data_IF_968168533369
#
_entry.id   IF_968168533369
#
_cell.length_a   1.000
_cell.length_b   1.000
_cell.length_c   1.000
_cell.angle_alpha   90.00
_cell.angle_beta   90.00
_cell.angle_gamma   90.00
#
_symmetry.space_group_name_H-M   'P 1'
#
loop_
_entity.id
_entity.type
_entity.pdbx_description
1 polymer ?
#
# COMPACT_ATOMS: atom_id res chain seq x y z
N UNK A 1 8.53 -11.02 16.85
CA UNK A 1 8.62 -12.87 16.31
C UNK A 1 7.01 -13.40 15.77
N UNK A 2 6.01 -12.66 15.76
CA UNK A 2 5.09 -12.87 15.31
C UNK A 2 4.61 -12.39 13.83
N UNK A 3 5.84 -11.73 13.14
CA UNK A 3 5.45 -11.26 11.92
C UNK A 3 6.40 -12.03 10.65
N UNK A 4 6.28 -12.21 10.05
CA UNK A 4 6.72 -13.44 8.82
C UNK A 4 7.07 -12.41 7.43
N UNK A 5 8.31 -12.47 7.02
CA UNK A 5 8.09 -11.67 5.64
C UNK A 5 8.39 -12.87 4.54
N UNK A 6 8.26 -12.51 3.36
CA UNK A 6 8.14 -13.07 1.85
C UNK A 6 8.34 -11.84 0.84
N UNK A 7 9.73 -12.40 0.58
CA UNK A 7 10.11 -11.04 -0.82
C UNK A 7 9.57 -11.56 -2.20
N UNK A 8 8.98 -11.20 -2.87
CA UNK A 8 8.87 -11.61 -4.32
C UNK A 8 9.37 -10.40 -5.57
N UNK A 9 10.74 -10.98 -5.73
CA UNK A 9 11.06 -10.49 -7.23
C UNK A 9 10.22 -9.94 -8.23
N UNK A 10 10.22 -8.39 -8.32
CA UNK A 10 9.65 -8.34 -9.83
C UNK A 10 10.46 -8.11 -10.81
N UNK A 11 10.09 -8.05 -11.79
CA UNK A 11 10.91 -7.79 -13.33
C UNK A 11 12.03 -6.62 -13.26
N UNK A 12 11.97 -6.32 -14.55
CA UNK A 12 12.66 -4.80 -14.96
C UNK A 12 11.87 -3.97 -14.36
N UNK A 13 12.82 -2.64 -13.95
CA UNK A 13 11.76 -1.85 -13.12
C UNK A 13 11.68 -0.94 -14.44
N UNK A 14 10.44 -0.16 -14.70
CA UNK A 14 10.39 0.92 -15.86
C UNK A 14 10.95 2.00 -15.68
N UNK A 15 11.62 2.22 -14.68
CA UNK A 15 12.03 3.57 -14.12
C UNK A 15 13.45 3.53 -14.43
N UNK A 16 13.86 2.44 -14.69
CA UNK A 16 15.78 2.31 -14.85
C UNK A 16 16.74 1.99 -13.71
N UNK A 17 15.83 1.40 -12.22
CA UNK A 17 16.45 1.20 -11.13
C UNK A 17 16.64 -0.89 -11.17
N UNK A 18 17.45 -0.93 -10.28
CA UNK A 18 17.70 -2.46 -10.51
C UNK A 18 17.48 -3.46 -9.21
N UNK A 19 17.60 -4.52 -8.74
CA UNK A 19 17.05 -5.17 -7.39
C UNK A 19 15.52 -5.28 -7.01
N UNK A 20 14.57 -5.00 -7.76
CA UNK A 20 13.20 -4.51 -7.25
C UNK A 20 12.38 -5.97 -7.01
N UNK A 21 11.81 -5.72 -5.83
CA UNK A 21 10.90 -6.56 -5.24
C UNK A 21 9.94 -6.07 -4.38
N UNK A 22 8.95 -6.67 -3.95
CA UNK A 22 7.84 -6.36 -2.86
C UNK A 22 8.14 -7.07 -1.90
N UNK A 23 7.57 -7.24 -0.81
CA UNK A 23 7.60 -7.23 0.65
C UNK A 23 6.01 -7.96 0.72
N UNK A 24 5.60 -9.34 0.81
CA UNK A 24 4.84 -9.72 1.78
C UNK A 24 4.91 -9.94 2.93
N UNK A 25 3.89 -9.31 4.05
CA UNK A 25 4.47 -9.50 5.37
C UNK A 25 2.92 -10.32 6.12
N UNK A 26 3.28 -10.81 6.94
CA UNK A 26 2.08 -11.78 7.55
C UNK A 26 2.20 -11.93 8.99
N UNK A 27 1.12 -11.70 9.25
CA UNK A 27 0.81 -12.13 10.97
C UNK A 27 0.48 -13.27 11.56
N UNK A 28 1.35 -13.93 12.25
CA UNK A 28 1.23 -15.23 12.56
C UNK A 28 2.12 -15.46 14.05
N UNK A 29 1.00 -14.89 15.35
CA UNK A 29 1.75 -15.18 17.10
C UNK A 29 1.67 -16.77 17.03
N UNK A 30 1.27 -17.46 15.98
CA UNK A 30 1.23 -19.36 16.20
C UNK A 30 1.22 -19.68 15.06
N UNK A 31 1.35 -20.91 15.05
CA UNK A 31 1.50 -22.06 14.03
C UNK A 31 0.70 -21.81 13.21
N UNK A 32 1.71 -21.67 11.45
CA UNK A 32 1.04 -21.29 10.25
C UNK A 32 0.12 -22.18 9.91
N UNK A 33 -0.15 -23.19 10.24
CA UNK A 33 -1.82 -24.31 10.00
C UNK A 33 -2.80 -23.59 10.24
N UNK A 34 -2.81 -22.81 11.21
CA UNK A 34 -4.16 -22.19 11.98
C UNK A 34 -4.68 -21.08 10.91
N UNK A 35 -4.01 -20.87 9.69
CA UNK A 35 -4.47 -19.75 8.97
C UNK A 35 -5.25 -20.22 7.46
N UNK A 36 -4.89 -21.05 7.50
CA UNK A 36 -6.04 -21.74 6.13
C UNK A 36 -7.15 -22.14 6.36
N UNK A 37 -7.96 -21.77 5.26
CA UNK A 37 -9.64 -21.60 5.44
C UNK A 37 -10.08 -20.47 6.24
N UNK A 38 -9.13 -19.50 6.63
CA UNK A 38 -9.66 -18.04 7.31
C UNK A 38 -9.59 -17.19 5.78
N UNK A 39 -10.90 -16.19 5.71
CA UNK A 39 -10.59 -14.99 5.38
C UNK A 39 -9.31 -14.34 5.32
N UNK A 40 -8.85 -13.97 4.29
CA UNK A 40 -7.70 -13.01 4.23
C UNK A 40 -8.00 -11.61 4.53
N UNK A 41 -7.47 -10.76 4.91
CA UNK A 41 -7.20 -9.23 4.83
C UNK A 41 -5.95 -8.89 4.31
N UNK A 42 -5.46 -8.10 3.26
CA UNK A 42 -4.45 -7.72 2.35
C UNK A 42 -4.09 -5.94 2.93
N UNK A 43 -3.34 -5.69 3.82
CA UNK A 43 -3.22 -4.17 3.29
C UNK A 43 -2.32 -3.43 2.61
N UNK A 44 -2.76 -2.50 1.89
CA UNK A 44 -1.78 -1.59 1.03
C UNK A 44 -1.61 -0.64 1.80
N UNK A 45 -0.08 -0.13 1.55
CA UNK A 45 -0.10 1.16 2.46
C UNK A 45 -0.48 2.56 1.83
N UNK A 46 -0.10 3.87 1.95
CA UNK A 46 -0.46 5.38 1.48
C UNK A 46 1.19 5.27 0.98
N UNK A 47 1.19 6.70 0.66
CA UNK A 47 2.59 7.12 0.17
C UNK A 47 3.58 7.59 1.47
N UNK A 48 4.58 7.35 1.32
CA UNK A 48 5.80 7.43 2.04
C UNK A 48 5.20 6.74 3.47
N UNK A 49 5.00 5.38 3.32
CA UNK A 49 4.34 4.61 4.60
C UNK A 49 4.68 2.81 3.71
N UNK A 50 4.42 2.34 5.36
CA UNK A 50 4.55 0.66 4.99
C UNK A 50 3.90 0.20 5.94
N UNK A 51 3.42 -1.03 6.33
CA UNK A 51 2.79 -1.88 7.30
C UNK A 51 3.63 -1.95 8.77
N UNK A 52 3.15 -1.76 9.76
CA UNK A 52 3.58 -1.30 10.99
C UNK A 52 2.98 -1.29 12.05
N UNK A 53 1.68 -1.43 11.86
CA UNK A 53 0.40 -1.74 12.67
C UNK A 53 0.02 -2.83 13.45
N UNK A 54 1.11 -3.13 14.30
CA UNK A 54 0.66 -4.43 14.82
C UNK A 54 -0.70 -4.56 15.65
N UNK A 55 -0.99 -3.71 16.57
CA UNK A 55 -2.13 -3.71 17.30
C UNK A 55 -3.45 -3.81 15.90
N UNK A 56 -3.88 -3.41 14.93
CA UNK A 56 -4.19 -3.31 13.69
C UNK A 56 -4.54 -5.08 13.36
N UNK A 57 -3.08 -5.73 13.18
CA UNK A 57 -3.18 -7.18 12.67
C UNK A 57 -3.27 -7.77 13.95
N UNK A 58 -3.42 -7.93 15.11
CA UNK A 58 -3.74 -8.26 16.29
C UNK A 58 -5.60 -8.31 16.40
N UNK A 59 -5.52 -7.42 16.11
CA UNK A 59 -7.53 -6.83 16.56
C UNK A 59 -8.49 -8.22 14.90
N UNK A 60 -7.63 -7.87 13.60
CA UNK A 60 -8.11 -8.94 12.75
C UNK A 60 -8.13 -10.22 12.55
N UNK A 61 -6.45 -10.50 13.32
CA UNK A 61 -6.58 -11.83 13.57
C UNK A 61 -6.90 -12.62 15.05
N UNK A 62 -7.54 -11.60 15.76
CA UNK A 62 -8.50 -12.13 16.99
C UNK A 62 -10.14 -12.36 16.60
N UNK A 63 -10.57 -11.57 15.50
CA UNK A 63 -11.61 -11.53 14.73
C UNK A 63 -11.74 -13.05 13.82
N UNK A 64 -10.56 -13.30 13.85
CA UNK A 64 -10.32 -14.63 13.03
C UNK A 64 -9.81 -14.91 11.48
N UNK A 65 -9.85 -13.59 11.00
CA UNK A 65 -8.60 -13.36 9.50
C UNK A 65 -7.52 -13.64 9.39
N UNK A 66 -6.62 -14.17 8.38
CA UNK A 66 -5.28 -14.24 8.26
C UNK A 66 -5.07 -12.65 7.80
N UNK A 67 -4.13 -12.06 8.67
CA UNK A 67 -3.60 -10.98 8.16
C UNK A 67 -2.43 -10.69 7.44
N UNK A 68 -2.50 -10.35 6.44
CA UNK A 68 -1.33 -9.89 5.53
C UNK A 68 -1.24 -8.55 5.15
N UNK A 69 -0.19 -8.12 4.83
CA UNK A 69 -0.03 -6.83 4.28
C UNK A 69 1.18 -6.83 3.15
N UNK A 70 1.20 -5.71 2.25
CA UNK A 70 2.39 -5.68 1.10
C UNK A 70 3.36 -4.14 1.53
N UNK A 71 4.47 -4.31 1.11
CA UNK A 71 5.34 -3.28 1.16
C UNK A 71 5.45 -2.81 -0.34
N UNK A 72 5.06 -2.07 -0.64
CA UNK A 72 4.82 -2.02 -2.66
C UNK A 72 6.62 -2.05 -3.01
N UNK A 73 6.33 -2.17 -3.85
CA UNK A 73 8.28 -2.00 -5.08
C UNK A 73 8.91 -0.57 -4.24
N UNK A 74 9.90 -0.26 -3.99
CA UNK A 74 11.12 0.69 -3.14
C UNK A 74 10.41 1.20 -2.08
N UNK A 75 9.46 0.98 -1.49
CA UNK A 75 8.95 1.23 -0.13
C UNK A 75 9.06 0.53 0.98
N UNK A 76 9.41 1.04 1.92
CA UNK A 76 9.42 0.30 3.40
C UNK A 76 10.43 -0.81 3.69
N UNK A 77 10.15 -2.31 3.31
CA UNK A 77 11.03 -3.50 4.02
C UNK A 77 11.41 -3.60 2.12
N UNK A 78 10.92 -3.34 1.39
CA UNK A 78 11.70 -3.41 -0.18
C UNK A 78 12.13 -2.59 -0.96
N UNK A 79 12.77 -1.31 0.10
CA UNK A 79 13.44 -0.26 -0.33
C UNK A 79 14.58 -0.85 -0.11
N UNK A 80 16.19 -0.80 -1.08
CA UNK A 80 17.50 -0.88 -0.97
C UNK A 80 18.08 0.20 -1.47
N UNK A 81 19.18 0.62 -0.99
CA UNK A 81 20.19 1.70 -0.83
C UNK A 81 20.22 1.73 -2.26
N UNK A 82 20.48 3.45 -3.00
CA UNK A 82 20.46 3.59 -4.63
C UNK A 82 19.20 3.79 -5.13
N UNK A 83 17.90 3.43 -4.43
CA UNK A 83 16.81 3.30 -5.36
C UNK A 83 15.92 4.67 -4.66
N UNK A 84 15.22 5.37 -5.27
CA UNK A 84 14.40 6.34 -5.18
C UNK A 84 13.49 6.05 -4.50
N UNK A 85 13.63 5.89 -3.07
CA UNK A 85 12.68 5.61 -2.34
C UNK A 85 10.81 6.29 -2.59
N UNK A 86 10.19 5.53 -2.64
CA UNK A 86 8.87 5.90 -3.14
C UNK A 86 8.05 6.36 -4.42
N UNK A 87 9.20 6.19 -5.17
CA UNK A 87 8.88 6.64 -6.50
C UNK A 87 9.00 5.67 -7.80
N UNK A 88 7.41 6.24 -8.36
CA UNK A 88 7.12 5.55 -9.60
C UNK A 88 7.17 6.52 -10.52
N UNK A 89 6.82 6.65 -11.81
CA UNK A 89 6.53 7.24 -12.58
C UNK A 89 4.97 6.88 -13.18
N UNK A 90 4.45 5.38 -12.92
CA UNK A 90 3.26 5.17 -13.20
C UNK A 90 2.47 4.03 -11.99
N UNK A 91 1.74 4.73 -11.46
CA UNK A 91 1.09 3.92 -10.10
C UNK A 91 0.45 2.21 -10.66
N UNK A 92 0.45 2.30 -12.40
CA UNK A 92 -0.09 1.02 -12.81
C UNK A 92 1.24 -0.36 -12.59
N UNK A 93 2.51 0.55 -12.48
CA UNK A 93 3.65 -0.84 -12.04
C UNK A 93 3.94 -1.48 -10.47
N UNK A 94 2.43 -1.02 -9.86
CA UNK A 94 2.17 -1.78 -9.00
C UNK A 94 1.01 -2.90 -8.80
N UNK A 95 0.63 -2.87 -9.83
CA UNK A 95 -0.45 -4.17 -10.31
C UNK A 95 0.14 -5.44 -10.43
N UNK A 96 1.72 -5.56 -10.34
CA UNK A 96 2.32 -6.29 -10.65
C UNK A 96 2.53 -7.30 -9.45
N UNK A 97 3.20 -6.21 -8.31
CA UNK A 97 3.05 -7.43 -7.16
C UNK A 97 1.57 -7.24 -6.18
N UNK A 98 0.58 -6.62 -6.76
CA UNK A 98 -0.66 -6.81 -5.88
C UNK A 98 -1.26 -8.41 -6.20
N UNK A 99 -1.30 -8.38 -7.73
CA UNK A 99 -1.72 -9.30 -8.38
C UNK A 99 -0.80 -10.64 -8.19
N UNK A 100 0.67 -10.58 -7.80
CA UNK A 100 1.48 -11.91 -7.14
C UNK A 100 0.75 -11.68 -5.84
N UNK A 101 0.47 -10.67 -5.11
CA UNK A 101 0.12 -11.04 -3.60
C UNK A 101 -0.91 -11.56 -3.49
N UNK A 102 -2.08 -11.54 -4.35
CA UNK A 102 -3.38 -11.94 -4.01
C UNK A 102 -3.22 -13.10 -4.95
N UNK A 103 -2.49 -13.79 -5.95
CA UNK A 103 -2.34 -14.97 -6.49
C UNK A 103 -1.59 -15.63 -5.34
N UNK A 104 -0.82 -15.71 -4.69
CA UNK A 104 -0.09 -16.11 -3.59
C UNK A 104 -1.09 -16.31 -2.50
N UNK A 105 -1.99 -15.56 -1.98
CA UNK A 105 -3.07 -15.40 -0.64
C UNK A 105 -4.37 -16.15 -1.12
N UNK A 106 -4.88 -16.24 -2.54
CA UNK A 106 -5.45 -17.17 -3.30
C UNK A 106 -5.47 -18.95 -3.16
N UNK A 107 -4.18 -19.60 -3.29
CA UNK A 107 -3.90 -20.80 -2.77
C UNK A 107 -3.88 -21.02 -1.49
N UNK A 108 -4.63 -20.17 -0.45
CA UNK A 108 -4.33 -21.01 0.89
C UNK A 108 -5.77 -20.43 1.64
N UNK A 109 -6.47 -18.88 0.82
CA UNK A 109 -7.61 -18.32 1.08
C UNK A 109 -8.30 -18.25 -0.09
N UNK A 110 -10.04 -18.98 0.58
CA UNK A 110 -11.00 -18.75 -0.46
C UNK A 110 -11.58 -17.39 -0.89
N UNK A 111 -11.63 -16.38 0.51
CA UNK A 111 -11.66 -15.26 0.28
C UNK A 111 -10.66 -14.11 0.47
N UNK A 112 -10.35 -13.49 0.00
CA UNK A 112 -9.80 -12.27 0.26
C UNK A 112 -10.13 -10.76 0.37
N UNK A 113 -10.10 -9.85 1.23
CA UNK A 113 -10.61 -8.48 1.29
C UNK A 113 -9.16 -7.57 1.39
N UNK A 114 -9.11 -6.78 0.16
CA UNK A 114 -8.15 -5.61 -0.04
C UNK A 114 -8.61 -4.28 0.76
N UNK A 115 -7.47 -4.28 1.66
CA UNK A 115 -7.29 -2.89 2.47
C UNK A 115 -6.38 -1.46 1.96
N UNK A 116 -6.88 -0.25 1.73
CA UNK A 116 -6.11 0.48 1.00
C UNK A 116 -6.12 1.66 1.46
N UNK A 117 -5.10 1.93 1.59
CA UNK A 117 -5.30 3.37 2.79
C UNK A 117 -4.49 4.51 1.83
N UNK A 118 -5.05 5.77 2.00
CA UNK A 118 -4.26 7.08 1.07
C UNK A 118 -4.30 6.78 -0.59
N UNK A 119 -3.15 7.04 -0.84
CA UNK A 119 -2.40 6.61 -2.26
C UNK A 119 -2.34 5.03 -2.70
N UNK A 120 -2.37 4.20 -1.25
CA UNK A 120 -2.68 2.95 -1.65
C UNK A 120 -4.45 2.64 -1.82
N UNK A 121 -5.40 3.16 -1.40
CA UNK A 121 -6.57 3.59 -1.80
C UNK A 121 -6.97 3.27 -3.34
N UNK A 122 -6.18 4.59 -3.83
CA UNK A 122 -6.07 4.82 -5.22
C UNK A 122 -5.69 3.86 -6.08
N UNK A 123 -4.51 3.26 -5.81
CA UNK A 123 -4.12 2.11 -6.31
C UNK A 123 -4.54 1.05 -6.43
N UNK A 124 -5.80 0.47 -4.87
CA UNK A 124 -6.58 -0.59 -5.45
C UNK A 124 -7.39 -0.08 -6.48
N UNK A 125 -8.00 0.54 -6.15
CA UNK A 125 -9.24 0.96 -6.72
C UNK A 125 -8.85 0.69 -8.42
N UNK A 126 -8.02 1.36 -8.89
CA UNK A 126 -7.41 1.51 -10.19
C UNK A 126 -6.79 -0.52 -10.76
N UNK A 127 -5.81 -0.77 -10.00
CA UNK A 127 -5.67 -2.66 -9.95
C UNK A 127 -7.12 -2.98 -9.82
N UNK A 128 -8.42 -3.06 -9.04
CA UNK A 128 -9.31 -4.12 -9.21
C UNK A 128 -9.83 -3.71 -10.12
N UNK A 129 -10.22 -2.71 -11.10
CA UNK A 129 -10.71 -2.20 -12.45
C UNK A 129 -9.93 -2.77 -13.37
N UNK A 130 -8.72 -3.24 -13.48
CA UNK A 130 -7.67 -3.51 -14.21
C UNK A 130 -7.77 -5.30 -14.17
N UNK A 131 -7.67 -5.82 -12.60
CA UNK A 131 -8.02 -6.91 -12.72
C UNK A 131 -9.18 -7.75 -12.87
N UNK A 132 -10.38 -7.07 -12.65
CA UNK A 132 -11.44 -7.55 -12.87
C UNK A 132 -11.71 -8.25 -14.85
N UNK A 133 -10.90 -7.26 -15.45
CA UNK A 133 -10.90 -7.57 -17.06
C UNK A 133 -9.82 -8.58 -17.13
N UNK A 134 -8.38 -8.33 -17.00
CA UNK A 134 -7.25 -9.19 -17.12
C UNK A 134 -7.30 -10.29 -16.59
N UNK A 135 -7.48 -10.60 -15.34
CA UNK A 135 -7.64 -12.03 -14.33
C UNK A 135 -9.00 -11.79 -13.87
N UNK A 136 -10.18 -12.42 -14.50
CA UNK A 136 -11.25 -12.21 -14.08
C UNK A 136 -11.55 -13.71 -12.80
N UNK A 137 -10.64 -14.64 -12.79
CA UNK A 137 -10.88 -15.95 -11.87
C UNK A 137 -9.94 -15.38 -10.47
N UNK A 138 -9.30 -14.82 -10.78
CA UNK A 138 -8.68 -14.16 -9.60
C UNK A 138 -9.21 -13.01 -9.26
N UNK A 139 -9.50 -12.24 -10.08
CA UNK A 139 -10.42 -11.32 -8.72
C UNK A 139 -11.76 -12.38 -8.13
N UNK A 140 -12.54 -12.61 -8.63
CA UNK A 140 -13.55 -13.49 -8.23
C UNK A 140 -13.07 -13.86 -6.58
N UNK A 141 -11.39 -14.19 -5.84
CA UNK A 141 -11.30 -14.29 -4.84
C UNK A 141 -11.32 -13.14 -4.03
N UNK A 142 -11.84 -12.11 -4.04
CA UNK A 142 -11.35 -10.64 -3.98
C UNK A 142 -13.03 -10.46 -3.50
N UNK A 143 -13.50 -10.60 -2.09
CA UNK A 143 -14.87 -10.41 -1.35
C UNK A 143 -15.18 -9.05 -1.68
N UNK A 144 -13.95 -7.98 -1.20
CA UNK A 144 -14.25 -6.53 -1.01
C UNK A 144 -13.03 -5.76 -0.75
N UNK A 145 -13.59 -4.67 -0.81
CA UNK A 145 -12.20 -3.36 -0.48
C UNK A 145 -12.73 -2.76 0.26
N UNK A 146 -11.74 -2.04 1.36
CA UNK A 146 -11.58 -1.07 1.97
C UNK A 146 -10.95 -0.10 1.76
N UNK A 147 -11.53 1.30 1.58
CA UNK A 147 -10.44 2.13 0.44
C UNK A 147 -10.77 3.41 2.12
N UNK A 148 -9.15 3.23 3.59
CA UNK A 148 -9.60 4.38 4.40
C UNK A 148 -8.32 5.53 3.63
N UNK A 149 -9.47 6.48 3.84
CA UNK A 149 -9.16 7.91 3.36
C UNK A 149 -8.58 7.78 2.27
N UNK A 150 -9.09 7.53 0.44
CA UNK A 150 -8.52 7.30 -0.28
C UNK A 150 -7.82 8.56 -1.35
N UNK A 151 -7.03 8.66 -1.83
CA UNK A 151 -6.33 10.28 -2.55
C UNK A 151 -6.62 10.14 -3.77
N UNK A 152 -8.37 9.95 -4.15
CA UNK A 152 -8.82 9.98 -5.18
C UNK A 152 -9.06 11.03 -6.50
N UNK A 153 -8.78 12.22 -5.60
CA UNK A 153 -8.49 13.42 -6.48
C UNK A 153 -7.63 14.45 -5.74
N UNK A 154 -6.75 15.22 -6.51
CA UNK A 154 -5.93 16.23 -5.74
C UNK A 154 -6.59 17.32 -5.28
N UNK A 155 -6.55 17.89 -3.70
CA UNK A 155 -7.36 18.49 -2.51
C UNK A 155 -7.64 20.17 -3.02
N UNK A 156 -6.88 20.50 -4.11
CA UNK A 156 -7.43 22.25 -5.05
C UNK A 156 -8.74 22.00 -5.61
N UNK A 157 -9.29 23.39 -5.57
CA UNK A 157 -10.40 23.01 -6.49
C UNK A 157 -10.63 23.15 -7.80
N UNK A 158 -11.91 22.49 -8.44
CA UNK A 158 -11.68 22.11 -10.02
C UNK A 158 -11.03 22.49 -11.10
N UNK A 159 -11.07 23.64 -10.92
CA UNK A 159 -10.86 24.74 -12.24
C UNK A 159 -9.12 24.77 -11.79
N UNK A 160 -8.38 25.01 -10.92
CA UNK A 160 -6.88 24.83 -10.64
C UNK A 160 -6.63 23.30 -10.92
N UNK A 161 -7.65 22.48 -10.21
CA UNK A 161 -6.79 20.97 -10.69
C UNK A 161 -6.72 20.73 -12.24
N UNK A 162 -7.63 21.24 -13.06
CA UNK A 162 -7.97 20.93 -14.59
C UNK A 162 -6.73 21.69 -15.07
N UNK A 163 -6.26 23.27 -14.95
CA UNK A 163 -5.19 23.93 -15.51
C UNK A 163 -3.69 23.32 -14.98
N UNK A 164 -3.92 22.67 -13.62
CA UNK A 164 -2.61 22.19 -13.51
C UNK A 164 -2.19 20.94 -13.50
N UNK A 165 -3.04 20.11 -14.01
CA UNK A 165 -2.88 18.31 -14.29
C UNK A 165 -2.44 18.41 -15.97
N UNK A 166 -2.19 19.30 -16.74
CA UNK A 166 -1.45 19.36 -17.63
C UNK A 166 -0.18 20.12 -17.86
N UNK A 167 -0.17 20.85 -17.01
CA UNK A 167 1.53 21.33 -16.78
C UNK A 167 2.19 20.81 -16.13
N UNK A 168 1.45 20.06 -15.04
CA UNK A 168 2.71 18.96 -14.32
C UNK A 168 2.79 17.65 -15.16
N UNK A 169 1.88 17.62 -15.87
CA UNK A 169 2.15 16.33 -16.72
C UNK A 169 3.56 17.05 -17.99
N UNK A 170 3.05 17.70 -18.01
CA UNK A 170 4.32 18.09 -19.31
C UNK A 170 5.29 18.36 -18.83
N UNK A 171 5.43 18.54 -17.66
CA UNK A 171 6.73 19.09 -16.38
C UNK A 171 7.20 18.24 -16.12
N UNK A 172 6.41 17.04 -15.49
CA UNK A 172 7.02 15.65 -15.18
C UNK A 172 7.57 15.06 -16.10
N UNK A 173 7.03 14.64 -17.26
CA UNK A 173 7.42 14.57 -18.73
C UNK A 173 9.01 14.76 -19.26
N UNK A 174 8.79 16.74 -19.24
CA UNK A 174 10.05 16.85 -19.40
C UNK A 174 11.32 16.89 -18.77
N UNK A 175 11.11 17.10 -17.25
CA UNK A 175 12.09 16.57 -16.13
C UNK A 175 11.81 16.04 -14.91
N UNK A 176 11.75 14.84 -15.15
CA UNK A 176 11.38 13.47 -14.01
C UNK A 176 11.72 13.59 -12.65
N UNK A 177 12.83 14.01 -12.88
CA UNK A 177 13.73 14.11 -11.84
C UNK A 177 13.59 15.33 -10.84
N UNK A 178 12.88 16.32 -10.78
CA UNK A 178 12.86 17.76 -10.68
C UNK A 178 11.64 17.04 -9.48
N UNK A 179 12.41 17.09 -8.01
CA UNK A 179 11.64 17.50 -7.01
C UNK A 179 10.44 18.62 -6.74
N UNK A 180 9.33 18.55 -6.84
CA UNK A 180 8.40 20.10 -6.07
C UNK A 180 8.18 19.20 -5.01
N UNK A 181 8.16 20.72 -4.29
CA UNK A 181 7.78 20.95 -2.69
C UNK A 181 6.64 20.23 -2.83
N UNK A 182 6.82 18.80 -1.96
CA UNK A 182 4.94 18.54 -1.37
C UNK A 182 4.28 19.46 -0.48
N UNK A 183 3.07 19.75 0.04
CA UNK A 183 3.03 20.05 0.80
C UNK A 183 3.51 19.97 2.46
N UNK A 184 3.55 20.54 3.43
CA UNK A 184 4.09 20.12 4.58
C UNK A 184 3.33 19.02 5.24
N UNK A 185 3.78 17.66 5.30
CA UNK A 185 2.96 16.88 5.90
C UNK A 185 3.03 16.50 7.54
N UNK A 186 4.09 17.75 8.06
CA UNK A 186 4.32 17.82 9.48
C UNK A 186 2.78 18.27 10.12
N UNK A 187 2.11 19.19 9.24
CA UNK A 187 0.85 19.71 9.71
C UNK A 187 -0.55 18.48 9.94
N UNK A 188 0.08 17.33 8.92
CA UNK A 188 -1.51 16.01 9.19
C UNK A 188 -0.66 15.62 10.71
N UNK A 189 0.32 15.18 10.29
CA UNK A 189 1.08 14.10 12.02
C UNK A 189 0.76 15.20 13.21
N UNK A 190 0.93 16.91 12.73
CA UNK A 190 0.25 17.36 14.06
C UNK A 190 -1.15 17.69 14.98
N UNK A 191 -1.81 17.02 13.10
CA UNK A 191 -3.26 17.59 13.51
C UNK A 191 -3.78 16.07 14.28
N UNK A 192 -2.97 15.14 14.02
CA UNK A 192 -3.35 13.39 14.71
C UNK A 192 -2.57 13.54 16.29
N UNK A 193 -1.49 13.96 16.49
CA UNK A 193 -0.93 13.76 17.22
C UNK A 193 -1.47 14.39 19.02
N UNK A 194 -0.95 13.32 20.53
CA UNK A 194 -1.76 14.03 21.44
C UNK A 194 -1.30 15.57 21.68
N UNK A 195 -0.52 16.20 21.67
CA UNK A 195 -0.55 17.42 21.68
C UNK A 195 -1.73 18.60 21.30
N UNK A 196 -2.37 18.01 20.28
CA UNK A 196 -3.30 18.30 19.91
C UNK A 196 -4.94 17.87 19.68
N UNK A 197 -4.67 16.68 20.22
CA UNK A 197 -5.89 16.18 20.48
C UNK A 197 -5.89 15.17 21.86
N UNK A 198 -5.80 15.85 23.06
CA UNK A 198 -5.04 15.62 24.57
C UNK A 198 -5.37 14.26 25.01
N UNK A 199 -6.36 13.53 24.64
CA UNK A 199 -6.92 12.36 24.67
C UNK A 199 -6.74 11.08 23.88
N UNK A 200 -5.95 11.21 22.81
CA UNK A 200 -5.26 9.73 21.46
C UNK A 200 -4.19 9.28 22.24
N UNK A 201 -4.08 8.30 22.95
CA UNK A 201 -3.01 7.63 23.65
C UNK A 201 -2.22 7.17 22.09
N UNK A 202 -1.06 7.52 22.09
CA UNK A 202 -0.45 7.37 20.82
C UNK A 202 0.79 5.71 21.25
N UNK A 203 0.41 4.78 20.77
CA UNK A 203 1.22 3.58 21.05
C UNK A 203 2.99 4.09 20.87
N UNK A 204 3.70 4.18 21.82
CA UNK A 204 5.25 4.67 21.94
C UNK A 204 5.99 3.64 20.93
N UNK A 205 5.52 2.90 19.96
CA UNK A 205 6.31 1.89 19.12
C UNK A 205 5.71 2.48 17.84
N UNK A 206 4.32 3.24 17.46
CA UNK A 206 4.00 3.97 16.64
C UNK A 206 4.60 5.63 16.55
N UNK A 207 5.97 5.77 16.57
CA UNK A 207 6.62 6.82 16.26
C UNK A 207 6.44 6.93 15.06
N UNK A 208 6.42 7.65 14.02
CA UNK A 208 6.78 7.90 12.94
C UNK A 208 8.11 8.27 12.40
N UNK A 209 9.13 7.33 11.88
CA UNK A 209 10.46 7.42 11.14
C UNK A 209 10.76 9.03 10.97
#
# INVERSE_FOLDING_TARGET
>A
PDFHTATMPLGDDPDGETDIYATVVRYSPTDAHRLHNRPAMLFVHGMSDYFFHRHVAEFFYQCGWAVYAIDLRKCGRSWRPGQRWHHTTDVAQYFEELTSALAYLSEMHNTVVIQGHSTGGLVVALWLDHLRNSAPELHAHIAGAVLNSPWLDMMVPKPVSETLKPVLRWAGARWPNVSMPAGNLTAYGKSVSAEHYGEWVIDPEMKPL
#
